data_IF_959532767909
#
_entry.id   IF_959532767909
#
_cell.length_a   1.000
_cell.length_b   1.000
_cell.length_c   1.000
_cell.angle_alpha   90.00
_cell.angle_beta   90.00
_cell.angle_gamma   90.00
#
_symmetry.space_group_name_H-M   'P 1'
#
loop_
_entity.id
_entity.type
_entity.pdbx_description
1 polymer ?
#
# COMPACT_ATOMS: atom_id res chain seq x y z
N UNK A 1 45.61 -1.56 0.75
CA UNK A 1 45.58 -2.80 0.26
C UNK A 1 44.31 -3.05 0.88
N UNK A 2 43.03 -3.42 -0.19
CA UNK A 2 41.87 -4.18 0.27
C UNK A 2 41.76 -5.66 -0.20
N UNK A 3 42.29 -6.53 1.39
CA UNK A 3 41.74 -7.89 1.03
C UNK A 3 40.22 -8.38 0.44
N UNK A 4 39.29 -7.26 -0.16
CA UNK A 4 37.89 -8.15 -0.92
C UNK A 4 37.86 -6.56 -1.51
N UNK A 5 36.80 -6.86 -2.66
CA UNK A 5 35.67 -5.91 -3.19
C UNK A 5 35.06 -5.32 -2.22
N UNK A 6 34.67 -3.93 -1.94
CA UNK A 6 33.76 -3.55 -1.01
C UNK A 6 32.44 -3.46 -1.40
N UNK A 7 31.71 -4.16 -0.70
CA UNK A 7 30.07 -3.93 -1.11
C UNK A 7 29.70 -2.91 -1.28
N UNK A 8 28.63 -2.43 -2.40
CA UNK A 8 28.03 -1.56 -3.22
C UNK A 8 26.53 -1.95 -2.89
N UNK A 9 25.94 -0.50 -2.47
CA UNK A 9 24.10 -0.67 -2.53
C UNK A 9 24.26 0.63 -3.37
N UNK A 10 22.87 0.05 -4.09
CA UNK A 10 22.36 0.64 -5.05
C UNK A 10 20.90 1.77 -5.05
N UNK A 11 20.55 2.61 -4.69
CA UNK A 11 19.11 2.87 -5.05
C UNK A 11 18.36 3.01 -6.60
N UNK A 12 17.70 1.86 -7.16
CA UNK A 12 16.96 1.96 -8.12
C UNK A 12 15.58 2.22 -8.45
N UNK A 13 15.48 3.64 -9.19
CA UNK A 13 14.22 3.05 -9.60
C UNK A 13 13.95 2.71 -10.49
N UNK A 14 12.56 1.88 -10.17
CA UNK A 14 12.58 0.55 -11.13
C UNK A 14 11.52 1.00 -12.42
N UNK A 15 9.91 -0.21 -12.08
CA UNK A 15 9.42 0.36 -13.56
C UNK A 15 8.62 1.56 -13.64
N UNK A 16 8.31 2.41 -14.38
CA UNK A 16 7.52 3.14 -14.82
C UNK A 16 6.35 2.45 -15.06
N UNK A 17 5.02 2.92 -14.79
CA UNK A 17 3.75 2.54 -14.39
C UNK A 17 2.53 3.72 -15.35
N UNK A 18 1.65 3.18 -15.97
CA UNK A 18 0.78 4.44 -16.17
C UNK A 18 -0.23 4.76 -14.86
N UNK A 19 -0.28 6.07 -15.10
CA UNK A 19 -1.21 6.54 -13.66
C UNK A 19 -2.31 7.58 -13.89
N UNK A 20 -3.11 7.90 -13.26
CA UNK A 20 -4.34 9.07 -13.84
C UNK A 20 -3.79 9.86 -14.66
N UNK A 21 -4.74 10.46 -15.30
CA UNK A 21 -3.94 11.96 -16.06
C UNK A 21 -4.04 12.85 -15.19
N UNK A 22 -4.70 12.77 -13.66
CA UNK A 22 -4.81 13.93 -12.65
C UNK A 22 -3.68 13.99 -11.89
N UNK A 23 -2.71 12.76 -11.96
CA UNK A 23 -2.04 11.96 -10.68
C UNK A 23 -0.82 13.43 -10.66
N UNK A 24 0.31 13.78 -9.49
CA UNK A 24 1.24 13.99 -9.92
C UNK A 24 2.21 13.48 -8.65
N UNK A 25 3.09 12.80 -9.13
CA UNK A 25 4.32 11.89 -8.29
C UNK A 25 5.60 12.79 -7.77
N UNK A 26 5.47 12.70 -6.37
CA UNK A 26 6.64 13.11 -5.65
C UNK A 26 8.11 12.32 -6.06
N UNK A 27 8.95 13.32 -6.89
CA UNK A 27 9.93 12.59 -7.22
C UNK A 27 11.57 13.09 -6.30
N UNK A 28 10.95 14.04 -5.56
CA UNK A 28 12.20 14.32 -4.32
C UNK A 28 11.29 14.99 -3.49
N UNK A 29 11.85 15.80 -2.37
CA UNK A 29 11.51 16.11 -1.26
C UNK A 29 11.09 17.75 -1.45
N UNK A 30 11.12 18.21 -2.87
CA UNK A 30 10.92 19.56 -3.05
C UNK A 30 10.33 19.80 -4.81
N UNK A 31 10.13 18.70 -4.95
CA UNK A 31 9.64 18.81 -6.53
C UNK A 31 8.42 17.65 -6.73
N UNK A 32 7.69 17.78 -7.60
CA UNK A 32 6.78 16.62 -8.01
C UNK A 32 6.54 16.53 -9.46
N UNK A 33 6.44 15.53 -10.43
CA UNK A 33 6.13 15.32 -11.95
C UNK A 33 4.35 15.36 -11.79
N UNK A 34 4.14 16.27 -12.72
CA UNK A 34 2.83 16.31 -13.27
C UNK A 34 2.26 15.36 -14.43
N UNK A 35 1.61 14.47 -14.02
CA UNK A 35 1.34 12.90 -15.02
C UNK A 35 0.46 14.06 -16.33
N UNK A 36 -0.07 14.78 -16.52
CA UNK A 36 -0.80 15.48 -17.39
C UNK A 36 -0.22 16.13 -18.04
N UNK A 37 0.93 16.94 -17.90
CA UNK A 37 1.71 18.04 -18.44
C UNK A 37 2.86 17.37 -18.74
N UNK A 38 3.10 16.42 -18.09
CA UNK A 38 5.09 16.11 -18.22
C UNK A 38 6.27 16.60 -17.42
N UNK A 39 5.69 18.26 -16.72
CA UNK A 39 6.18 19.05 -16.21
C UNK A 39 6.85 18.63 -14.90
N UNK A 40 7.51 19.56 -14.08
CA UNK A 40 7.76 19.36 -12.75
C UNK A 40 7.36 20.53 -12.01
N UNK A 41 7.07 20.98 -11.07
CA UNK A 41 7.11 21.44 -10.18
C UNK A 41 7.22 21.75 -8.44
N UNK A 42 7.62 22.86 -8.34
CA UNK A 42 8.07 22.81 -6.42
C UNK A 42 6.68 22.16 -6.04
N UNK A 43 6.91 21.65 -4.67
CA UNK A 43 6.17 21.55 -3.41
C UNK A 43 6.04 22.80 -2.79
N UNK A 44 4.82 23.23 -2.33
CA UNK A 44 4.68 24.78 -1.86
C UNK A 44 4.63 24.42 -0.64
N UNK A 45 4.05 23.15 0.49
CA UNK A 45 3.89 23.22 1.18
C UNK A 45 4.61 21.91 1.58
N UNK A 46 5.00 21.73 2.98
CA UNK A 46 5.54 20.73 3.74
C UNK A 46 6.78 20.04 2.71
N UNK A 47 6.98 18.35 3.20
CA UNK A 47 8.15 17.74 2.35
C UNK A 47 7.21 16.79 1.52
N UNK A 48 8.17 16.77 0.36
CA UNK A 48 7.68 15.68 -0.72
C UNK A 48 7.94 14.12 0.02
N UNK A 49 7.19 13.43 -0.35
CA UNK A 49 7.50 12.09 -0.01
C UNK A 49 8.01 11.22 -1.38
N UNK A 50 8.98 10.81 -1.64
CA UNK A 50 9.41 10.17 -2.75
C UNK A 50 9.05 8.85 -3.30
N UNK A 51 7.89 9.00 -4.28
CA UNK A 51 7.27 8.21 -4.78
C UNK A 51 5.69 8.18 -4.50
N UNK A 52 5.33 9.10 -3.61
CA UNK A 52 3.87 9.13 -3.25
C UNK A 52 2.90 9.63 -4.73
N UNK A 53 1.39 9.30 -4.45
CA UNK A 53 1.12 9.79 -5.83
C UNK A 53 -0.29 11.14 -5.14
N UNK A 54 -0.10 12.41 -5.56
CA UNK A 54 -1.07 13.24 -5.44
C UNK A 54 -2.39 13.28 -6.51
N UNK A 55 -3.78 13.42 -6.13
CA UNK A 55 -4.38 13.74 -7.24
C UNK A 55 -5.05 15.20 -7.24
N UNK A 56 -5.50 15.93 -8.69
CA UNK A 56 -5.87 17.23 -8.88
C UNK A 56 -7.50 16.43 -9.54
N UNK A 57 -8.29 17.45 -8.73
CA UNK A 57 -9.55 17.33 -9.20
C UNK A 57 -10.42 15.97 -9.67
N UNK A 58 -11.26 15.91 -10.26
CA UNK A 58 -12.15 14.42 -10.47
C UNK A 58 -11.64 13.97 -11.80
N UNK A 59 -10.90 12.66 -11.51
CA UNK A 59 -10.53 11.58 -12.58
C UNK A 59 -11.44 11.68 -13.67
N UNK A 60 -11.52 11.51 -14.44
CA UNK A 60 -12.53 11.07 -15.93
C UNK A 60 -12.25 9.51 -16.42
N UNK A 61 -10.97 8.85 -15.69
CA UNK A 61 -11.02 7.66 -16.04
C UNK A 61 -10.06 7.91 -16.82
N UNK A 62 -8.91 8.30 -17.85
CA UNK A 62 -7.84 8.81 -18.51
C UNK A 62 -6.45 8.33 -17.84
N UNK A 63 -5.83 7.65 -18.84
CA UNK A 63 -4.56 7.25 -17.63
C UNK A 63 -3.49 8.40 -18.85
N UNK A 64 -2.56 9.13 -18.46
CA UNK A 64 -1.41 9.68 -18.45
C UNK A 64 -0.03 8.71 -18.89
N UNK A 65 1.00 9.41 -19.05
CA UNK A 65 2.38 9.11 -19.50
C UNK A 65 2.88 7.89 -18.18
N UNK A 66 3.47 7.18 -18.24
CA UNK A 66 4.13 5.92 -17.56
C UNK A 66 5.07 7.11 -16.54
N UNK A 67 5.28 6.73 -15.53
CA UNK A 67 5.96 7.43 -14.70
C UNK A 67 6.42 6.12 -13.38
N UNK A 68 7.36 6.46 -12.64
CA UNK A 68 8.21 5.81 -11.63
C UNK A 68 7.05 6.13 -10.21
N UNK A 69 6.45 5.28 -9.64
CA UNK A 69 5.78 5.94 -8.46
C UNK A 69 6.35 4.33 -7.42
N UNK A 70 5.68 5.06 -6.16
CA UNK A 70 5.88 3.78 -5.07
C UNK A 70 4.08 3.49 -4.12
N UNK A 71 3.33 3.66 -5.10
CA UNK A 71 2.24 3.71 -5.00
C UNK A 71 1.41 2.17 -4.93
N UNK A 72 1.05 0.91 -4.37
CA UNK A 72 0.90 0.19 -4.63
C UNK A 72 -0.18 -0.33 -5.25
N UNK A 73 -1.31 0.31 -5.20
CA UNK A 73 -2.52 0.13 -6.65
C UNK A 73 -1.77 0.25 -7.56
N UNK A 74 -1.31 1.70 -8.40
CA UNK A 74 -0.93 1.54 -9.87
C UNK A 74 0.20 0.34 -9.91
N UNK A 75 1.13 0.07 -9.18
CA UNK A 75 1.65 -0.94 -9.21
C UNK A 75 1.30 -2.58 -9.36
N UNK A 76 0.14 -2.44 -8.60
CA UNK A 76 -0.73 -3.68 -8.90
C UNK A 76 -1.27 -3.78 -10.00
N UNK A 77 -1.98 -3.05 -10.32
CA UNK A 77 -2.26 -2.62 -11.44
C UNK A 77 -1.80 -2.91 -12.72
N UNK A 78 -0.55 -2.41 -12.88
CA UNK A 78 0.38 -2.46 -14.03
C UNK A 78 1.15 -3.69 -14.10
N UNK A 79 0.65 -4.75 -12.59
CA UNK A 79 1.18 -6.35 -12.50
C UNK A 79 0.12 -7.19 -13.09
N UNK A 80 -1.17 -6.98 -12.93
CA UNK A 80 -2.19 -7.37 -13.54
C UNK A 80 -2.40 -7.62 -15.27
N UNK A 81 -2.43 -6.13 -15.36
CA UNK A 81 -2.62 -5.79 -16.73
C UNK A 81 -1.35 -5.84 -18.34
N UNK A 82 0.03 -6.17 -17.39
CA UNK A 82 1.30 -6.19 -18.22
C UNK A 82 1.52 -7.42 -19.02
N UNK A 83 1.66 -7.82 -19.83
CA UNK A 83 1.43 -8.90 -20.91
C UNK A 83 2.85 -9.46 -20.81
N UNK A 84 4.01 -8.97 -20.61
CA UNK A 84 5.25 -9.56 -20.30
C UNK A 84 5.80 -10.11 -18.84
N UNK A 85 5.80 -9.58 -18.15
CA UNK A 85 6.14 -9.57 -16.62
C UNK A 85 4.75 -10.02 -15.92
N UNK A 86 3.36 -9.67 -15.93
CA UNK A 86 2.16 -9.51 -15.52
C UNK A 86 1.08 -10.60 -15.66
N UNK A 87 0.03 -10.99 -15.40
CA UNK A 87 -0.79 -11.69 -15.44
C UNK A 87 -1.76 -11.42 -16.61
N UNK A 88 -1.38 -10.84 -17.05
CA UNK A 88 -2.18 -10.71 -18.86
C UNK A 88 -3.52 -10.22 -18.94
N UNK A 89 -3.98 -9.81 -17.57
CA UNK A 89 -5.43 -9.74 -17.17
C UNK A 89 -5.90 -8.27 -18.52
N UNK A 90 -7.07 -8.86 -19.44
CA UNK A 90 -7.41 -6.80 -19.45
C UNK A 90 -7.85 -6.18 -19.02
N UNK A 91 -7.70 -4.90 -19.37
CA UNK A 91 -8.37 -3.63 -18.91
C UNK A 91 -9.46 -3.59 -18.53
N UNK A 92 -10.21 -3.99 -19.24
CA UNK A 92 -11.65 -4.12 -19.42
C UNK A 92 -12.05 -4.48 -18.27
N UNK A 93 -11.49 -5.77 -17.75
CA UNK A 93 -11.89 -6.83 -16.94
C UNK A 93 -11.52 -6.28 -15.37
N UNK A 94 -10.71 -4.89 -15.38
CA UNK A 94 -10.41 -4.59 -14.02
C UNK A 94 -11.40 -3.20 -13.89
N UNK A 95 -11.91 -3.08 -12.26
CA UNK A 95 -12.57 -1.86 -11.83
C UNK A 95 -11.46 -0.60 -11.56
N UNK A 96 -10.95 -0.39 -12.29
CA UNK A 96 -9.48 0.83 -12.42
C UNK A 96 -9.93 2.04 -11.26
N UNK A 97 -11.30 2.14 -11.00
CA UNK A 97 -12.08 3.28 -9.93
C UNK A 97 -11.70 3.26 -8.29
N UNK A 98 -11.86 1.43 -8.29
CA UNK A 98 -11.69 0.86 -7.10
C UNK A 98 -9.66 0.81 -6.79
N UNK A 99 -9.54 0.93 -7.73
CA UNK A 99 -7.41 1.12 -7.84
C UNK A 99 -6.90 2.52 -7.41
N UNK A 100 -8.16 3.68 -7.90
CA UNK A 100 -7.92 5.10 -7.44
C UNK A 100 -8.29 4.99 -6.18
N UNK A 101 -9.37 4.83 -5.50
CA UNK A 101 -9.53 4.91 -4.23
C UNK A 101 -8.88 3.82 -3.67
N UNK A 102 -7.92 3.20 -3.85
CA UNK A 102 -7.21 2.69 -2.87
C UNK A 102 -5.78 3.62 -3.05
N UNK A 103 -5.77 4.27 -4.08
CA UNK A 103 -4.22 4.58 -3.94
C UNK A 103 -4.47 5.30 -3.72
N UNK A 104 -5.84 6.39 -3.67
CA UNK A 104 -5.66 8.02 -2.71
C UNK A 104 -5.93 7.51 -1.01
N UNK A 105 -6.15 6.44 -0.58
CA UNK A 105 -6.37 5.76 0.81
C UNK A 105 -4.84 5.45 1.28
N UNK A 106 -4.35 4.86 0.21
CA UNK A 106 -2.68 4.31 0.42
C UNK A 106 -1.70 5.57 1.00
N UNK A 107 -1.82 6.92 -0.10
CA UNK A 107 -1.18 8.29 -0.27
C UNK A 107 -1.70 9.04 0.84
N UNK A 108 -2.76 8.85 1.63
CA UNK A 108 -3.06 10.10 2.91
C UNK A 108 -2.00 9.88 3.86
N UNK A 109 -1.20 11.11 4.46
CA UNK A 109 -0.80 11.37 5.21
C UNK A 109 -0.44 10.73 6.54
N UNK A 110 0.14 9.85 7.66
CA UNK A 110 -0.03 9.71 8.59
C UNK A 110 0.92 9.85 9.42
N UNK A 111 0.58 10.33 11.06
CA UNK A 111 1.82 10.40 11.88
C UNK A 111 2.91 9.93 11.47
N UNK A 112 4.30 9.72 11.75
CA UNK A 112 5.74 9.06 11.28
C UNK A 112 6.13 8.05 12.68
N UNK A 113 5.45 8.19 13.81
CA UNK A 113 5.21 8.23 15.03
C UNK A 113 7.06 7.73 15.22
N UNK A 114 7.63 8.59 15.10
CA UNK A 114 8.88 8.78 15.28
C UNK A 114 9.13 9.67 16.33
N UNK A 115 7.81 10.58 16.86
CA UNK A 115 8.30 11.42 17.77
C UNK A 115 8.40 12.79 17.06
N UNK A 116 7.57 14.14 17.44
CA UNK A 116 7.44 14.99 16.77
C UNK A 116 6.00 14.91 15.97
N UNK A 117 6.32 16.02 14.82
CA UNK A 117 5.34 16.15 13.76
C UNK A 117 5.07 15.72 12.47
N UNK A 118 6.55 14.93 12.44
CA UNK A 118 6.54 14.01 11.33
C UNK A 118 5.23 13.60 10.29
N UNK A 119 5.27 13.49 9.17
CA UNK A 119 4.09 12.37 8.17
C UNK A 119 4.83 11.45 7.53
N UNK A 120 3.99 10.55 7.30
CA UNK A 120 4.64 9.64 6.01
C UNK A 120 3.18 9.35 5.39
N UNK A 121 3.25 8.63 4.03
CA UNK A 121 2.39 7.89 3.29
C UNK A 121 1.72 6.99 3.85
N UNK A 122 1.25 6.58 4.13
CA UNK A 122 0.09 5.63 5.01
C UNK A 122 0.68 3.87 4.41
N UNK A 123 0.79 3.87 3.17
CA UNK A 123 1.59 2.30 2.40
C UNK A 123 2.19 2.96 1.18
N UNK A 124 3.31 2.61 1.01
CA UNK A 124 4.37 2.74 -0.22
C UNK A 124 4.26 1.50 -0.53
N UNK A 125 4.69 0.86 -1.59
CA UNK A 125 5.10 -0.76 -2.09
C UNK A 125 6.96 -0.16 -2.94
N UNK A 126 7.64 -0.88 -2.19
CA UNK A 126 9.15 -1.28 -2.43
C UNK A 126 9.64 -2.62 -2.86
N UNK A 127 9.50 -2.60 -3.90
CA UNK A 127 9.58 -4.78 -3.71
C UNK A 127 10.59 -5.14 -5.09
N UNK A 128 11.06 -5.99 -5.11
CA UNK A 128 12.05 -6.59 -6.38
C UNK A 128 11.28 -8.29 -6.23
N UNK A 129 10.35 -8.46 -7.66
CA UNK A 129 10.59 -10.04 -7.99
C UNK A 129 11.51 -10.74 -8.56
N UNK A 130 12.45 -10.96 -8.38
CA UNK A 130 13.40 -11.68 -9.05
C UNK A 130 13.43 -13.48 -9.13
N UNK A 131 12.13 -14.10 -8.36
CA UNK A 131 11.54 -15.30 -8.69
C UNK A 131 10.37 -15.67 -9.07
N UNK A 132 10.59 -16.45 -10.27
CA UNK A 132 9.50 -16.86 -10.50
C UNK A 132 8.47 -17.77 -9.85
N UNK A 133 7.29 -16.75 -9.25
CA UNK A 133 6.01 -17.50 -8.57
C UNK A 133 4.89 -17.89 -9.01
N UNK A 134 3.61 -18.75 -8.43
CA UNK A 134 2.38 -18.90 -9.36
C UNK A 134 2.28 -17.56 -9.05
N UNK A 135 0.89 -17.20 -9.60
CA UNK A 135 0.63 -15.92 -10.36
C UNK A 135 -0.40 -15.56 -8.75
N UNK A 136 -1.11 -16.38 -8.54
CA UNK A 136 -2.05 -16.64 -7.25
C UNK A 136 -0.99 -15.99 -5.99
N UNK A 137 -0.02 -16.28 -6.01
CA UNK A 137 1.08 -16.47 -4.60
C UNK A 137 1.18 -14.67 -4.98
N UNK A 138 1.98 -14.32 -6.34
CA UNK A 138 2.00 -13.02 -6.32
C UNK A 138 0.92 -11.69 -5.95
N UNK A 139 -0.34 -12.26 -6.39
CA UNK A 139 -1.26 -11.84 -6.14
C UNK A 139 -1.64 -11.30 -4.94
N UNK A 140 -1.42 -12.59 -3.83
CA UNK A 140 -1.66 -12.21 -2.38
C UNK A 140 -1.15 -11.68 -1.48
N UNK A 141 0.59 -11.93 -2.15
CA UNK A 141 1.62 -10.68 -1.80
C UNK A 141 1.62 -9.46 -1.70
N UNK A 142 1.35 -9.19 -3.10
CA UNK A 142 1.05 -7.76 -3.64
C UNK A 142 -0.20 -7.33 -3.03
N UNK A 143 -1.41 -7.62 -2.40
CA UNK A 143 -2.62 -7.59 -1.97
C UNK A 143 -1.78 -7.42 -0.57
N UNK A 144 -1.40 -7.75 0.28
CA UNK A 144 -0.96 -7.54 1.41
C UNK A 144 -0.49 -6.28 1.67
N UNK A 145 0.02 -5.99 1.12
CA UNK A 145 0.97 -4.50 0.86
C UNK A 145 -0.41 -3.44 0.92
N UNK A 146 -0.92 -3.58 0.73
CA UNK A 146 -2.22 -2.17 1.28
C UNK A 146 -3.29 -2.64 2.22
N UNK A 147 -3.46 -3.87 3.06
CA UNK A 147 -4.11 -4.69 3.17
C UNK A 147 -5.76 -4.84 2.91
N UNK A 148 -5.16 -5.63 1.28
CA UNK A 148 -6.07 -5.88 0.08
C UNK A 148 -6.59 -7.22 0.41
N UNK A 149 -7.57 -7.59 -0.22
CA UNK A 149 -8.15 -8.85 -1.00
C UNK A 149 -8.59 -8.90 -2.35
N UNK A 150 -7.99 -9.49 -2.79
CA UNK A 150 -8.96 -9.62 -4.71
C UNK A 150 -9.62 -11.24 -4.63
N UNK A 151 -10.93 -11.09 -5.73
CA UNK A 151 -11.16 -12.16 -6.08
C UNK A 151 -11.37 -12.07 -7.50
N UNK A 152 -11.61 -12.92 -8.16
CA UNK A 152 -11.78 -12.94 -9.76
C UNK A 152 -13.36 -13.81 -9.63
N UNK A 153 -14.12 -12.71 -9.96
CA UNK A 153 -16.04 -13.58 -10.39
C UNK A 153 -16.62 -12.74 -11.96
N UNK A 154 -17.27 -13.63 -12.26
CA UNK A 154 -17.95 -13.05 -13.71
C UNK A 154 -17.38 -12.53 -14.86
N UNK A 155 -16.19 -12.57 -14.74
CA UNK A 155 -15.13 -12.25 -15.78
C UNK A 155 -14.47 -10.87 -15.47
N UNK A 156 -14.81 -10.17 -14.22
CA UNK A 156 -14.38 -9.38 -13.74
C UNK A 156 -13.41 -9.28 -12.33
N UNK A 157 -12.08 -8.95 -12.48
CA UNK A 157 -11.21 -9.35 -10.99
C UNK A 157 -11.33 -7.11 -10.03
N UNK A 158 -11.75 -7.86 -9.28
CA UNK A 158 -12.08 -7.10 -8.56
C UNK A 158 -10.88 -7.05 -6.71
N UNK A 159 -11.43 -5.64 -6.57
CA UNK A 159 -10.00 -5.74 -5.55
C UNK A 159 -10.78 -5.31 -4.00
N UNK A 160 -10.30 -5.55 -2.96
CA UNK A 160 -11.12 -4.71 -1.57
C UNK A 160 -9.70 -4.46 -0.69
N UNK A 161 -9.79 -3.03 -0.27
CA UNK A 161 -8.64 -2.84 1.01
C UNK A 161 -9.73 -2.38 2.14
N UNK A 162 -9.22 -3.82 3.10
CA UNK A 162 -9.54 -3.40 4.46
C UNK A 162 -9.30 -1.87 5.05
N UNK A 163 -10.20 -0.65 5.39
CA UNK A 163 -10.06 0.13 5.61
C UNK A 163 -11.38 0.43 6.36
N UNK A 164 -11.32 1.49 7.46
CA UNK A 164 -12.40 2.04 8.20
C UNK A 164 -12.89 2.95 7.05
N UNK A 165 -14.61 2.15 7.19
CA UNK A 165 -15.15 2.68 6.60
C UNK A 165 -16.97 3.22 7.36
N UNK A 166 -17.82 3.68 6.87
CA UNK A 166 -19.26 4.23 7.38
C UNK A 166 -19.61 3.03 7.24
N UNK A 167 -20.46 2.64 8.13
CA UNK A 167 -21.71 1.75 8.50
C UNK A 167 -22.23 1.18 7.23
N UNK A 168 -22.27 0.53 6.52
CA UNK A 168 -23.19 0.07 5.38
C UNK A 168 -24.42 -0.50 5.33
N UNK A 169 -24.45 -1.01 6.51
CA UNK A 169 -25.69 -2.04 6.60
C UNK A 169 -25.78 -2.52 8.38
N UNK A 170 -27.32 -2.58 9.10
CA UNK A 170 -27.43 -2.86 9.97
C UNK A 170 -27.97 -4.61 9.92
N UNK A 171 -27.24 -5.35 10.73
CA UNK A 171 -27.32 -6.97 11.18
C UNK A 171 -28.52 -6.79 12.54
N UNK A 172 -29.56 -7.31 12.16
CA UNK A 172 -29.75 -7.80 13.33
C UNK A 172 -30.89 -9.25 13.38
N UNK A 173 -31.29 -9.56 14.00
CA UNK A 173 -32.47 -10.71 14.60
C UNK A 173 -33.17 -10.96 12.83
N UNK A 174 -33.81 -9.67 12.29
CA UNK A 174 -34.75 -9.79 11.30
C UNK A 174 -33.92 -10.31 10.12
N UNK A 175 -32.80 -10.37 9.66
CA UNK A 175 -32.43 -10.42 8.84
C UNK A 175 -31.01 -11.51 8.51
N UNK A 176 -30.78 -12.05 9.96
CA UNK A 176 -30.04 -13.54 9.74
C UNK A 176 -30.96 -14.25 9.88
N UNK A 177 -30.21 -15.68 9.40
CA UNK A 177 -30.71 -17.49 9.31
C UNK A 177 -31.07 -17.55 10.20
N UNK A 178 -32.65 -18.09 10.73
CA UNK A 178 -32.81 -18.43 12.18
C UNK A 178 -33.02 -17.50 13.41
N UNK A 179 -32.35 -16.07 12.95
CA UNK A 179 -32.75 -15.06 14.28
C UNK A 179 -31.30 -15.08 15.34
N UNK A 180 -30.81 -16.28 14.92
CA UNK A 180 -29.46 -16.63 15.94
C UNK A 180 -27.93 -15.84 15.68
N UNK A 181 -27.40 -15.40 17.24
CA UNK A 181 -26.09 -14.91 16.63
C UNK A 181 -25.52 -16.14 17.82
N UNK A 182 -24.18 -16.81 16.90
CA UNK A 182 -23.18 -17.37 17.98
C UNK A 182 -21.93 -16.53 18.16
N UNK A 183 -22.04 -16.55 19.35
CA UNK A 183 -20.51 -15.76 20.23
C UNK A 183 -19.24 -16.65 20.53
N UNK A 184 -18.08 -16.43 19.66
CA UNK A 184 -17.38 -17.24 20.42
C UNK A 184 -16.15 -16.64 20.59
N UNK A 185 -15.67 -16.79 22.16
CA UNK A 185 -14.39 -15.80 22.82
C UNK A 185 -13.34 -16.20 22.16
N UNK A 186 -12.26 -15.44 22.02
CA UNK A 186 -11.05 -16.26 21.86
C UNK A 186 -10.42 -15.90 23.17
N UNK A 187 -9.39 -17.33 23.17
CA UNK A 187 -8.46 -17.41 24.60
C UNK A 187 -7.83 -15.88 24.64
N UNK A 188 -7.00 -15.71 25.86
CA UNK A 188 -6.05 -13.93 26.42
C UNK A 188 -5.23 -14.86 25.63
N UNK A 189 -4.20 -15.63 25.87
CA UNK A 189 -3.44 -16.42 24.92
C UNK A 189 -3.21 -16.01 23.52
N UNK A 190 -4.45 -15.59 22.48
CA UNK A 190 -4.45 -15.43 21.33
C UNK A 190 -4.49 -13.96 20.53
N UNK A 191 -4.41 -13.15 21.86
CA UNK A 191 -4.87 -11.67 22.02
C UNK A 191 -3.00 -11.30 22.17
N UNK A 192 -3.07 -10.31 21.17
CA UNK A 192 -1.40 -9.33 21.45
C UNK A 192 -2.09 -8.27 21.78
N UNK A 193 -1.09 -6.83 22.58
CA UNK A 193 -1.14 -5.97 22.66
C UNK A 193 0.09 -5.35 22.42
N UNK A 194 0.97 -6.22 22.13
CA UNK A 194 2.19 -4.78 21.69
C UNK A 194 2.78 -6.05 20.59
N UNK A 195 3.55 -5.26 19.79
CA UNK A 195 4.11 -6.04 18.35
C UNK A 195 5.73 -5.44 18.01
N UNK A 196 6.53 -6.45 17.84
CA UNK A 196 7.73 -5.37 17.13
C UNK A 196 7.84 -5.71 15.88
N UNK A 197 7.83 -4.91 14.88
CA UNK A 197 7.94 -5.04 13.19
C UNK A 197 9.46 -4.74 13.12
N UNK A 198 9.86 -5.92 11.83
CA UNK A 198 11.41 -5.83 11.85
C UNK A 198 11.19 -5.07 10.49
N UNK A 199 11.79 -4.41 9.58
CA UNK A 199 11.39 -3.74 8.20
C UNK A 199 12.88 -3.40 7.75
N UNK A 200 12.68 -3.22 6.84
CA UNK A 200 13.86 -2.69 5.53
C UNK A 200 13.86 -0.66 5.48
N UNK A 201 15.12 -0.66 6.29
CA UNK A 201 14.91 0.75 5.98
C UNK A 201 15.74 1.14 4.54
N UNK A 202 15.05 2.08 3.94
CA UNK A 202 15.13 2.79 3.05
C UNK A 202 16.43 3.92 3.21
N UNK A 203 16.08 4.52 3.62
CA UNK A 203 17.13 5.93 4.04
C UNK A 203 18.41 5.31 4.65
N UNK A 204 18.35 4.45 5.22
CA UNK A 204 19.70 3.08 5.68
C UNK A 204 20.56 2.32 4.69
N UNK A 205 19.56 2.58 3.48
CA UNK A 205 19.67 1.83 2.22
C UNK A 205 19.77 0.31 2.54
N UNK A 206 18.27 0.05 3.06
CA UNK A 206 17.63 -1.18 3.18
C UNK A 206 18.66 -2.20 4.55
N UNK A 207 18.85 -1.62 5.35
CA UNK A 207 19.38 -2.24 6.48
C UNK A 207 17.97 -2.53 7.45
N UNK A 208 18.40 -3.82 8.23
CA UNK A 208 16.50 -3.87 9.35
C UNK A 208 17.11 -3.36 10.56
N UNK A 209 15.81 -2.43 10.60
CA UNK A 209 15.69 -2.04 11.47
C UNK A 209 14.04 -2.31 12.50
N UNK A 210 13.95 -2.22 13.53
CA UNK A 210 13.11 -2.66 14.17
C UNK A 210 12.16 -1.54 14.99
N UNK A 211 10.88 -1.56 14.97
CA UNK A 211 9.99 -0.87 15.57
C UNK A 211 9.19 -1.61 16.46
N UNK A 212 8.34 -0.76 17.71
CA UNK A 212 7.95 -1.41 18.66
C UNK A 212 6.25 -0.65 18.35
N UNK A 213 5.34 -1.27 18.77
CA UNK A 213 4.30 -0.67 18.50
C UNK A 213 3.22 -1.50 19.95
N UNK A 214 2.55 -0.52 20.50
CA UNK A 214 1.71 -1.57 21.57
C UNK A 214 0.74 -0.82 21.69
N UNK A 215 -0.47 -1.00 22.13
CA UNK A 215 -1.61 -0.91 22.38
C UNK A 215 -1.86 -0.44 23.52
N UNK A 216 -1.80 0.76 23.81
CA UNK A 216 -1.91 1.47 25.51
C UNK A 216 -3.17 1.13 26.12
N UNK A 217 -4.37 1.16 25.32
CA UNK A 217 -5.67 0.59 26.38
C UNK A 217 -5.36 -0.69 26.36
N UNK A 218 -5.13 -1.88 25.62
CA UNK A 218 -5.03 -3.23 25.87
C UNK A 218 -4.33 -3.81 26.64
N UNK A 219 -3.09 -3.11 26.85
CA UNK A 219 -1.22 -2.96 27.61
C UNK A 219 -2.43 -2.70 28.86
N UNK A 220 -3.35 -2.01 29.31
CA UNK A 220 -3.26 -1.27 30.65
C UNK A 220 -4.22 -2.50 30.59
N UNK A 221 -5.20 -2.98 30.28
CA UNK A 221 -5.87 -3.68 30.39
C UNK A 221 -6.00 -5.28 31.04
N UNK A 222 -4.99 -5.69 30.29
CA UNK A 222 -4.34 -7.23 29.64
C UNK A 222 -3.04 -7.51 30.17
N UNK A 223 -2.10 -6.58 30.47
CA UNK A 223 -0.63 -6.56 30.33
C UNK A 223 0.01 -6.61 28.97
N UNK A 224 1.55 -6.41 28.94
CA UNK A 224 2.29 -7.20 28.02
C UNK A 224 2.14 -8.41 27.03
N UNK A 225 1.70 -8.45 25.95
CA UNK A 225 1.38 -9.47 25.59
C UNK A 225 2.13 -9.22 24.16
N UNK A 226 3.61 -10.00 24.15
CA UNK A 226 4.17 -9.46 22.66
C UNK A 226 4.31 -10.78 21.48
N UNK A 227 4.42 -9.95 20.14
CA UNK A 227 4.54 -10.81 18.82
C UNK A 227 5.28 -10.23 18.78
N UNK A 228 6.55 -11.29 17.89
CA UNK A 228 7.79 -11.09 17.25
C UNK A 228 6.63 -11.58 16.21
#
# INVERSE_FOLDING_TARGET
QFSSVPRRKYLIRGIKVQLPNNAKVDISTTQRYVVSTGATETITSGVGHIGRVTYTGIWDGTFGAATWCADPAWCFYNLLTNTRYGCSIPAVNLQKFEFYAISQYCNELVPDLKGGTGEEPRMLVNVLINQRKQIFEAIKDFTSIFRGQSFYGAGIFSVFQDKPETSRYLIGNANVADGFFEYTGTSQASRHTSCTVAYQDYQKLGEVDFEYVEDVDAVSKYGIINKQ
#
